data_IF_642736523680
#
_entry.id   IF_642736523680
#
_cell.length_a   1.000
_cell.length_b   1.000
_cell.length_c   1.000
_cell.angle_alpha   90.00
_cell.angle_beta   90.00
_cell.angle_gamma   90.00
#
_symmetry.space_group_name_H-M   'P 1'
#
loop_
_entity.id
_entity.type
_entity.pdbx_description
1 polymer ?
#
# COMPACT_ATOMS: atom_id res chain seq x y z
N UNK A 1 39.50 -54.98 57.24
CA UNK A 1 37.91 -55.39 56.54
C UNK A 1 37.56 -54.38 56.65
N UNK A 2 37.05 -54.06 54.95
CA UNK A 2 36.27 -53.18 54.13
C UNK A 2 36.24 -51.44 54.53
N UNK A 3 36.23 -50.74 53.11
CA UNK A 3 35.91 -49.38 52.68
C UNK A 3 34.69 -49.10 53.42
N UNK A 4 35.08 -47.14 52.68
CA UNK A 4 34.29 -46.16 52.11
C UNK A 4 34.99 -44.72 52.53
N UNK A 5 35.49 -44.20 51.90
CA UNK A 5 34.98 -43.47 50.44
C UNK A 5 34.32 -41.25 51.08
N UNK A 6 35.21 -40.78 50.68
CA UNK A 6 35.56 -39.59 49.88
C UNK A 6 34.27 -38.81 50.41
N UNK A 7 34.15 -37.67 50.77
CA UNK A 7 34.61 -36.02 50.02
C UNK A 7 34.12 -34.57 50.50
N UNK A 8 35.44 -33.97 50.42
CA UNK A 8 35.18 -32.53 50.10
C UNK A 8 34.68 -31.18 51.65
N UNK A 9 35.66 -30.27 51.55
CA UNK A 9 35.25 -29.16 52.13
C UNK A 9 35.79 -27.84 51.40
N UNK A 10 35.04 -26.60 51.45
CA UNK A 10 35.38 -25.52 50.60
C UNK A 10 35.84 -24.52 52.05
N UNK A 11 36.77 -23.21 51.51
CA UNK A 11 36.52 -22.10 52.16
C UNK A 11 37.66 -21.46 52.58
N UNK A 12 37.31 -19.81 51.60
CA UNK A 12 38.24 -18.40 52.52
C UNK A 12 39.29 -18.37 51.45
N UNK A 13 39.70 -16.99 50.75
CA UNK A 13 40.65 -15.80 50.91
C UNK A 13 40.14 -14.49 50.12
N UNK A 14 40.22 -13.59 50.93
CA UNK A 14 40.37 -12.09 50.40
C UNK A 14 40.92 -11.39 51.86
N UNK A 15 41.07 -10.39 51.62
CA UNK A 15 41.97 -9.23 50.14
C UNK A 15 43.02 -8.33 50.42
N UNK A 16 44.00 -7.64 49.00
CA UNK A 16 44.69 -6.56 49.53
C UNK A 16 46.07 -6.67 49.20
N UNK A 17 46.57 -5.96 48.38
CA UNK A 17 46.31 -4.68 47.87
C UNK A 17 48.01 -4.29 47.20
N UNK A 18 48.80 -3.71 45.71
CA UNK A 18 49.33 -2.49 45.98
C UNK A 18 49.95 -1.97 44.41
N UNK A 19 50.00 -1.23 44.50
CA UNK A 19 49.97 0.07 42.97
C UNK A 19 51.59 -0.33 42.13
N UNK A 20 52.17 -0.51 40.74
CA UNK A 20 53.09 0.16 40.35
C UNK A 20 53.12 0.57 39.46
N UNK A 21 53.60 1.64 39.39
CA UNK A 21 53.91 3.02 38.00
C UNK A 21 54.26 2.30 36.64
N UNK A 22 53.46 3.26 35.94
CA UNK A 22 53.73 2.85 34.15
C UNK A 22 54.35 3.93 33.74
N UNK A 23 55.31 4.11 33.67
CA UNK A 23 56.01 5.00 32.58
C UNK A 23 55.47 4.61 31.03
N UNK A 24 55.17 6.45 30.00
CA UNK A 24 54.84 6.24 29.09
C UNK A 24 55.79 6.26 27.96
N UNK A 25 55.51 5.54 27.46
CA UNK A 25 56.57 5.04 26.06
C UNK A 25 55.77 6.20 24.95
N UNK A 26 55.97 6.86 23.98
CA UNK A 26 55.03 7.30 23.04
C UNK A 26 54.70 6.64 21.95
N UNK A 27 53.52 6.13 21.99
CA UNK A 27 53.39 5.48 20.44
C UNK A 27 53.32 5.83 19.54
N UNK A 28 53.93 5.92 18.39
CA UNK A 28 53.74 6.62 17.00
C UNK A 28 52.53 6.11 16.38
N UNK A 29 52.06 6.80 16.07
CA UNK A 29 50.33 6.35 15.16
C UNK A 29 50.62 6.46 14.04
N UNK A 30 49.67 4.74 13.25
CA UNK A 30 50.07 4.92 12.00
C UNK A 30 49.47 5.43 11.19
N UNK A 31 50.49 5.48 10.19
CA UNK A 31 49.93 5.73 9.12
C UNK A 31 48.58 5.97 8.15
N UNK A 32 47.78 4.87 8.57
CA UNK A 32 47.30 4.01 7.88
C UNK A 32 45.75 4.35 8.22
N UNK A 33 45.70 5.29 9.82
CA UNK A 33 43.92 6.10 9.31
C UNK A 33 44.01 7.38 8.63
N UNK A 34 44.91 7.99 8.28
CA UNK A 34 44.96 9.43 7.68
C UNK A 34 44.39 8.88 5.82
N UNK A 35 44.67 7.98 5.39
CA UNK A 35 44.13 7.20 4.12
C UNK A 35 42.77 7.23 4.14
N UNK A 36 42.05 6.25 5.70
CA UNK A 36 40.89 6.48 5.50
C UNK A 36 40.07 7.73 5.61
N UNK A 37 40.43 8.76 6.60
CA UNK A 37 39.96 9.79 6.73
C UNK A 37 40.02 10.93 4.91
N UNK A 38 40.67 10.51 4.32
CA UNK A 38 40.63 10.98 2.50
C UNK A 38 39.86 10.17 2.24
N UNK A 39 39.52 8.60 2.01
CA UNK A 39 38.83 8.04 1.18
C UNK A 39 37.03 8.83 1.98
N UNK A 40 36.96 8.68 2.89
CA UNK A 40 35.67 8.91 3.48
C UNK A 40 35.26 10.77 3.13
N UNK A 41 36.12 11.34 3.00
CA UNK A 41 35.36 12.89 3.18
C UNK A 41 35.82 13.16 1.04
N UNK A 42 36.77 12.04 0.54
CA UNK A 42 36.21 12.11 -0.82
C UNK A 42 34.68 11.75 -1.40
N UNK A 43 34.32 10.15 -0.52
CA UNK A 43 33.07 9.41 -0.67
C UNK A 43 31.92 10.83 0.03
N UNK A 44 32.10 11.67 0.82
CA UNK A 44 31.14 12.49 0.78
C UNK A 44 31.18 13.86 0.05
N UNK A 45 32.06 14.16 -0.21
CA UNK A 45 32.29 15.01 -1.67
C UNK A 45 31.99 14.70 -2.71
N UNK A 46 31.96 13.18 -3.25
CA UNK A 46 31.08 12.90 -3.92
C UNK A 46 29.56 12.25 -4.00
N UNK A 47 29.07 11.84 -2.72
CA UNK A 47 27.61 12.41 -2.63
C UNK A 47 27.45 13.53 -2.17
N UNK A 48 27.99 14.60 -1.94
CA UNK A 48 27.26 16.28 -2.31
C UNK A 48 27.37 16.70 -3.61
N UNK A 49 28.19 16.01 -4.67
CA UNK A 49 28.08 16.55 -6.21
C UNK A 49 27.19 15.91 -6.39
N UNK A 50 26.76 14.66 -6.09
CA UNK A 50 25.77 13.75 -6.98
C UNK A 50 24.41 14.30 -6.29
N UNK A 51 24.25 15.07 -5.06
CA UNK A 51 22.85 15.84 -4.84
C UNK A 51 22.65 16.76 -5.54
N UNK A 52 23.80 17.99 -5.69
CA UNK A 52 23.42 18.88 -6.57
C UNK A 52 23.17 18.94 -8.27
N UNK A 53 23.87 17.02 -8.66
CA UNK A 53 23.71 16.74 -9.86
C UNK A 53 21.85 16.56 -9.93
N UNK A 54 21.58 16.08 -8.71
CA UNK A 54 20.18 15.35 -8.72
C UNK A 54 19.43 16.75 -8.72
N UNK A 55 19.47 17.64 -8.13
CA UNK A 55 18.57 18.56 -8.47
C UNK A 55 18.89 19.74 -9.33
N UNK A 56 19.94 19.46 -10.02
CA UNK A 56 20.44 19.94 -11.39
C UNK A 56 19.59 18.99 -12.49
N UNK A 57 18.68 17.86 -12.64
CA UNK A 57 18.44 16.91 -13.30
C UNK A 57 16.64 17.19 -13.41
N UNK A 58 16.11 18.27 -12.71
CA UNK A 58 15.11 18.46 -12.54
C UNK A 58 14.44 19.79 -13.15
N UNK A 59 15.39 20.17 -13.92
CA UNK A 59 14.70 21.77 -14.70
C UNK A 59 15.90 21.45 -16.07
N UNK A 60 14.84 21.24 -17.50
CA UNK A 60 15.02 21.82 -18.65
C UNK A 60 15.82 20.70 -19.35
N UNK A 61 15.31 19.53 -20.08
CA UNK A 61 15.22 19.53 -21.57
C UNK A 61 14.65 19.92 -22.67
N UNK A 62 14.93 21.13 -22.66
CA UNK A 62 14.77 21.99 -24.00
C UNK A 62 15.56 20.81 -25.85
N UNK A 63 14.15 20.49 -26.35
CA UNK A 63 14.79 20.88 -27.74
C UNK A 63 15.29 19.43 -28.93
N UNK A 64 14.48 19.25 -29.67
CA UNK A 64 14.75 19.02 -31.10
C UNK A 64 14.00 19.00 -32.07
N UNK A 65 14.96 19.97 -33.63
CA UNK A 65 14.25 20.35 -34.39
C UNK A 65 13.53 19.73 -35.36
N UNK A 66 12.83 20.31 -36.18
CA UNK A 66 12.87 19.81 -37.38
C UNK A 66 11.52 20.37 -38.22
N UNK A 67 12.10 21.60 -38.70
CA UNK A 67 11.65 22.21 -40.22
C UNK A 67 11.95 21.11 -41.56
N UNK A 68 10.98 21.03 -42.34
CA UNK A 68 10.36 21.50 -43.97
C UNK A 68 8.94 20.95 -43.66
N UNK A 69 8.18 21.79 -44.82
CA UNK A 69 6.85 21.22 -45.41
C UNK A 69 5.19 21.84 -45.78
N UNK A 70 5.80 22.60 -47.00
CA UNK A 70 4.91 23.16 -47.41
C UNK A 70 4.06 21.99 -48.36
N UNK A 71 3.08 21.53 -48.21
CA UNK A 71 2.36 21.01 -49.04
C UNK A 71 0.46 21.03 -48.67
N UNK A 72 -0.36 21.51 -49.89
CA UNK A 72 -1.63 21.42 -49.90
C UNK A 72 -2.68 21.57 -49.01
N UNK A 73 -3.59 22.11 -48.93
CA UNK A 73 -4.79 22.37 -48.70
C UNK A 73 -5.79 21.68 -48.90
N UNK A 74 -6.31 21.11 -47.84
CA UNK A 74 -8.19 20.43 -48.31
C UNK A 74 -8.69 19.69 -47.22
N UNK A 75 -7.52 18.89 -46.85
CA UNK A 75 -7.51 17.95 -45.45
C UNK A 75 -7.73 18.22 -43.94
N UNK A 76 -7.66 19.13 -43.65
CA UNK A 76 -7.43 20.32 -42.43
C UNK A 76 -8.59 20.34 -41.54
N UNK A 77 -9.91 20.89 -42.41
CA UNK A 77 -10.90 21.48 -41.41
C UNK A 77 -11.65 20.28 -40.69
N UNK A 78 -11.69 19.01 -41.17
CA UNK A 78 -11.96 17.70 -40.16
C UNK A 78 -11.55 17.47 -39.14
N UNK A 79 -10.11 17.38 -38.87
CA UNK A 79 -9.34 16.89 -37.70
C UNK A 79 -9.08 18.43 -37.10
N UNK A 80 -9.67 20.00 -37.24
CA UNK A 80 -9.64 21.11 -36.48
C UNK A 80 -10.60 20.65 -35.44
N UNK A 81 -11.69 20.41 -35.76
CA UNK A 81 -13.23 19.81 -35.08
C UNK A 81 -12.82 18.98 -34.05
N UNK A 82 -12.60 18.04 -34.51
CA UNK A 82 -11.59 16.68 -33.22
C UNK A 82 -10.61 17.35 -32.42
N UNK A 83 -9.69 17.69 -32.51
CA UNK A 83 -8.97 18.32 -31.65
C UNK A 83 -9.54 19.65 -30.91
N UNK A 84 -10.20 20.30 -31.40
CA UNK A 84 -10.65 21.27 -30.59
C UNK A 84 -12.20 20.69 -29.76
N UNK A 85 -12.64 19.75 -30.33
CA UNK A 85 -13.28 18.46 -28.98
C UNK A 85 -12.87 17.45 -28.15
N UNK A 86 -11.29 17.26 -28.56
CA UNK A 86 -10.48 16.34 -27.74
C UNK A 86 -9.68 17.33 -26.47
N UNK A 87 -9.53 18.46 -27.47
CA UNK A 87 -9.09 20.21 -26.28
C UNK A 87 -10.49 20.52 -25.09
N UNK A 88 -11.88 20.32 -25.73
CA UNK A 88 -12.49 20.15 -25.19
C UNK A 88 -12.57 19.43 -23.38
N UNK A 89 -12.52 18.42 -23.83
CA UNK A 89 -12.45 16.99 -23.43
C UNK A 89 -11.41 16.89 -22.77
N UNK A 90 -10.31 17.77 -22.87
CA UNK A 90 -9.61 17.54 -21.77
C UNK A 90 -8.98 18.82 -20.75
N UNK A 91 -9.70 19.70 -21.64
CA UNK A 91 -10.16 21.07 -20.46
C UNK A 91 -11.62 21.16 -19.58
N UNK A 92 -11.95 20.05 -19.67
CA UNK A 92 -12.73 19.99 -18.41
C UNK A 92 -12.15 19.22 -17.28
N UNK A 93 -11.84 20.26 -16.40
CA UNK A 93 -10.88 19.75 -15.17
C UNK A 93 -12.24 18.76 -14.67
N UNK A 94 -12.52 17.42 -14.77
CA UNK A 94 -12.88 16.40 -14.18
C UNK A 94 -12.79 16.69 -12.93
N UNK A 95 -13.05 18.00 -12.38
CA UNK A 95 -13.74 17.74 -10.33
C UNK A 95 -14.53 16.77 -10.13
N UNK A 96 -13.42 16.04 -9.97
CA UNK A 96 -13.78 14.46 -9.33
C UNK A 96 -14.52 15.13 -8.08
N UNK A 97 -16.17 14.88 -7.90
CA UNK A 97 -16.26 14.61 -6.65
C UNK A 97 -16.10 13.72 -5.24
N UNK A 98 -15.15 13.74 -4.02
CA UNK A 98 -15.33 12.54 -3.26
C UNK A 98 -16.05 12.15 -1.83
N UNK A 99 -16.51 11.22 -2.20
CA UNK A 99 -17.88 10.31 -0.79
C UNK A 99 -16.40 9.51 -0.44
N UNK A 100 -16.45 10.47 0.98
CA UNK A 100 -15.76 9.14 1.96
C UNK A 100 -16.96 8.63 3.05
N UNK A 101 -16.18 7.57 2.89
CA UNK A 101 -17.03 6.66 4.15
C UNK A 101 -17.53 6.97 5.69
N UNK A 102 -15.74 7.94 5.91
CA UNK A 102 -16.12 8.43 7.19
C UNK A 102 -17.60 9.48 7.09
N UNK A 103 -17.97 10.25 6.36
CA UNK A 103 -18.88 11.30 6.03
C UNK A 103 -20.25 9.95 6.21
N UNK A 104 -20.00 8.81 6.59
CA UNK A 104 -21.07 8.07 6.17
C UNK A 104 -21.13 6.93 8.09
N UNK A 105 -20.10 7.28 8.50
CA UNK A 105 -20.70 6.84 9.95
C UNK A 105 -19.22 5.69 10.41
N UNK A 106 -18.59 5.54 9.12
CA UNK A 106 -17.29 4.38 9.14
C UNK A 106 -16.51 4.93 10.39
N UNK A 107 -16.08 3.63 10.98
CA UNK A 107 -15.55 4.25 12.59
C UNK A 107 -13.87 3.66 11.65
N UNK A 108 -13.75 2.96 11.23
CA UNK A 108 -12.34 1.99 11.24
C UNK A 108 -11.65 1.63 12.42
N UNK A 109 -11.90 1.61 12.71
CA UNK A 109 -11.39 0.76 14.54
C UNK A 109 -11.22 -0.56 14.09
N UNK A 110 -11.47 -1.27 13.53
CA UNK A 110 -11.37 -2.82 13.06
C UNK A 110 -11.73 -3.41 13.63
N UNK A 111 -13.13 -3.21 14.39
CA UNK A 111 -14.10 -3.63 15.17
C UNK A 111 -15.53 -3.44 15.08
N UNK A 112 -15.76 -2.50 14.69
CA UNK A 112 -17.12 -2.43 14.68
C UNK A 112 -18.03 -2.05 13.02
N UNK A 113 -18.83 -2.99 13.04
CA UNK A 113 -19.21 -3.17 11.50
C UNK A 113 -19.69 -1.91 10.77
N UNK A 114 -18.66 -1.88 9.47
CA UNK A 114 -19.29 -0.43 8.54
C UNK A 114 -19.65 -0.65 7.79
N UNK A 115 -20.04 -2.19 7.37
CA UNK A 115 -20.58 -2.26 6.37
C UNK A 115 -21.66 -1.52 5.93
N UNK A 116 -22.72 -1.06 6.76
CA UNK A 116 -24.24 -0.26 6.49
C UNK A 116 -23.31 1.41 6.63
N UNK A 117 -22.74 1.56 6.84
CA UNK A 117 -22.01 3.05 6.15
C UNK A 117 -21.02 3.44 4.75
N UNK A 118 -20.46 1.67 4.73
CA UNK A 118 -19.97 1.37 3.41
C UNK A 118 -21.15 1.41 2.27
N UNK A 119 -22.21 0.85 2.45
CA UNK A 119 -23.66 1.11 1.86
C UNK A 119 -24.45 1.89 1.59
N UNK A 120 -23.76 2.83 2.22
CA UNK A 120 -24.71 4.32 2.74
C UNK A 120 -23.59 5.35 1.46
N UNK A 121 -22.42 5.04 1.82
CA UNK A 121 -21.62 5.69 0.67
C UNK A 121 -21.40 5.69 -0.63
N UNK A 122 -21.66 4.04 -0.87
CA UNK A 122 -21.94 3.65 -2.10
C UNK A 122 -22.74 3.94 -2.93
N UNK A 123 -24.22 4.30 -1.93
CA UNK A 123 -25.45 4.75 -2.85
C UNK A 123 -25.44 6.29 -3.30
N UNK A 124 -24.66 6.89 -2.28
CA UNK A 124 -24.52 8.23 -2.89
C UNK A 124 -23.70 8.64 -3.67
N UNK A 125 -22.12 7.97 -3.94
CA UNK A 125 -21.53 7.63 -4.83
C UNK A 125 -22.15 6.99 -5.98
N UNK A 126 -22.34 6.31 -6.67
CA UNK A 126 -23.02 5.69 -7.55
C UNK A 126 -24.33 6.61 -8.34
N UNK A 127 -25.23 6.83 -7.27
CA UNK A 127 -26.19 8.29 -7.85
C UNK A 127 -25.85 9.22 -8.19
N UNK A 128 -24.46 9.71 -7.52
CA UNK A 128 -23.93 11.50 -7.76
C UNK A 128 -23.75 11.33 -9.71
N UNK A 129 -23.38 12.37 -10.02
CA UNK A 129 -23.16 12.36 -11.73
C UNK A 129 -21.50 12.61 -11.74
N UNK A 130 -21.30 12.77 -12.78
CA UNK A 130 -19.82 12.78 -13.72
C UNK A 130 -18.73 11.85 -12.61
N UNK A 131 -17.28 12.38 -12.54
CA UNK A 131 -16.63 11.54 -11.83
C UNK A 131 -16.99 11.67 -10.30
N UNK A 132 -16.63 10.77 -9.72
CA UNK A 132 -17.04 10.55 -8.04
C UNK A 132 -15.41 9.63 -7.36
N UNK A 133 -14.98 9.91 -6.53
CA UNK A 133 -13.85 9.11 -6.08
C UNK A 133 -14.21 8.53 -4.29
N UNK A 134 -14.84 7.32 -4.23
CA UNK A 134 -15.33 6.78 -3.09
C UNK A 134 -14.26 6.74 -2.71
N UNK A 135 -13.69 7.11 -1.17
CA UNK A 135 -13.09 7.44 -0.77
C UNK A 135 -12.65 6.29 0.55
N UNK A 136 -11.94 5.44 0.94
CA UNK A 136 -11.44 4.70 2.28
C UNK A 136 -10.14 5.03 3.01
N UNK A 137 -9.95 6.32 3.71
CA UNK A 137 -9.46 7.14 4.24
C UNK A 137 -8.51 5.75 4.61
N UNK A 138 -6.59 6.05 4.61
CA UNK A 138 -5.83 5.78 5.23
C UNK A 138 -5.60 5.70 7.09
N UNK A 139 -4.58 5.10 7.07
CA UNK A 139 -4.61 4.82 8.82
C UNK A 139 -5.90 4.58 9.68
N UNK A 140 -6.37 3.34 8.82
CA UNK A 140 -8.41 3.15 9.46
C UNK A 140 -8.34 1.65 8.92
N UNK A 141 -9.08 0.92 9.78
CA UNK A 141 -8.86 -0.45 9.38
C UNK A 141 -10.60 -0.58 9.56
N UNK A 142 -11.17 -0.96 8.34
CA UNK A 142 -12.84 -1.04 8.32
C UNK A 142 -13.16 -2.61 8.40
N UNK A 143 -14.29 -2.77 9.71
CA UNK A 143 -14.36 -4.08 9.58
C UNK A 143 -15.60 -4.64 8.69
N UNK A 144 -15.80 -5.52 7.90
CA UNK A 144 -16.80 -5.56 6.69
C UNK A 144 -17.28 -7.03 6.84
N UNK A 145 -18.81 -7.21 6.65
CA UNK A 145 -19.33 -8.53 6.48
C UNK A 145 -19.11 -8.50 4.91
N UNK A 146 -20.00 -9.47 4.30
CA UNK A 146 -19.79 -9.96 2.90
C UNK A 146 -21.35 -8.52 2.36
N UNK A 147 -20.90 -8.04 1.69
CA UNK A 147 -21.20 -7.01 0.81
C UNK A 147 -21.04 -6.76 -0.71
N UNK A 148 -22.42 -6.07 -1.01
CA UNK A 148 -22.78 -6.73 -2.78
C UNK A 148 -22.88 -4.99 -2.90
N UNK A 149 -21.89 -4.59 -3.71
CA UNK A 149 -22.25 -3.19 -4.28
C UNK A 149 -23.12 -2.99 -5.58
N UNK A 150 -24.03 -2.64 -5.92
CA UNK A 150 -24.75 -2.95 -7.08
C UNK A 150 -25.18 -2.06 -8.21
N UNK A 151 -24.53 -1.72 -9.13
CA UNK A 151 -24.96 -1.11 -10.09
C UNK A 151 -26.51 -1.19 -10.84
N UNK A 152 -26.60 -0.28 -11.94
CA UNK A 152 -25.63 0.71 -12.58
C UNK A 152 -25.56 2.06 -11.73
N UNK A 153 -24.57 2.46 -12.17
CA UNK A 153 -24.08 3.68 -11.81
C UNK A 153 -24.36 4.94 -12.48
N UNK A 154 -24.71 5.87 -11.89
CA UNK A 154 -24.79 7.58 -12.78
C UNK A 154 -23.66 7.67 -12.81
N UNK A 155 -23.12 7.80 -11.61
CA UNK A 155 -21.21 7.84 -12.14
C UNK A 155 -20.59 7.15 -12.13
N UNK A 156 -19.57 7.76 -12.96
CA UNK A 156 -18.16 6.91 -12.89
C UNK A 156 -16.99 7.00 -11.77
N UNK A 157 -16.58 5.79 -11.01
CA UNK A 157 -16.18 5.65 -9.93
C UNK A 157 -14.89 5.41 -10.17
N UNK A 158 -14.09 5.90 -9.17
CA UNK A 158 -12.94 5.45 -8.53
C UNK A 158 -13.00 5.47 -7.04
N UNK A 159 -12.82 3.32 -6.95
CA UNK A 159 -12.76 3.45 -5.54
C UNK A 159 -11.52 3.00 -4.89
N UNK A 160 -11.54 3.88 -4.19
CA UNK A 160 -9.66 4.28 -3.55
C UNK A 160 -9.48 3.98 -2.18
N UNK A 161 -9.30 2.80 -1.99
CA UNK A 161 -8.88 2.08 -0.61
C UNK A 161 -7.37 2.50 0.11
N UNK A 162 -7.50 2.92 0.59
CA UNK A 162 -6.43 3.94 1.05
C UNK A 162 -5.94 3.45 2.74
N UNK A 163 -6.94 2.66 3.53
CA UNK A 163 -7.01 1.88 4.31
C UNK A 163 -6.99 0.15 4.66
N UNK A 164 -7.11 -0.24 5.58
CA UNK A 164 -7.66 -1.89 5.70
C UNK A 164 -8.67 -2.20 4.96
N UNK A 165 -9.28 -2.64 4.49
CA UNK A 165 -11.16 -3.36 4.88
C UNK A 165 -9.96 -5.15 4.91
N UNK A 166 -10.87 -5.62 6.46
CA UNK A 166 -10.65 -6.14 6.77
C UNK A 166 -11.78 -7.64 7.18
N UNK A 167 -12.12 -8.70 6.61
CA UNK A 167 -13.33 -9.47 6.50
C UNK A 167 -13.82 -9.99 8.07
N UNK A 168 -14.63 -10.58 8.05
CA UNK A 168 -15.16 -11.37 8.54
C UNK A 168 -14.73 -12.25 9.09
N UNK A 169 -14.51 -13.00 10.02
CA UNK A 169 -14.11 -14.68 10.47
C UNK A 169 -15.35 -15.52 10.64
N UNK A 170 -16.90 -15.01 10.96
CA UNK A 170 -17.61 -15.43 11.04
C UNK A 170 -18.74 -15.97 10.01
N UNK A 171 -18.52 -17.32 9.50
CA UNK A 171 -19.70 -17.81 8.51
C UNK A 171 -20.46 -17.61 8.18
N UNK A 172 -21.58 -16.91 9.38
CA UNK A 172 -22.79 -16.53 9.43
C UNK A 172 -23.10 -15.24 8.73
N UNK A 173 -22.02 -14.26 8.99
CA UNK A 173 -21.72 -12.72 8.16
C UNK A 173 -22.08 -12.73 6.65
N UNK A 174 -21.25 -14.37 6.09
CA UNK A 174 -21.29 -14.00 4.34
C UNK A 174 -23.15 -15.01 3.96
N UNK A 175 -24.06 -13.71 3.11
CA UNK A 175 -25.06 -14.73 2.71
C UNK A 175 -24.48 -15.49 1.71
N UNK A 176 -23.23 -15.04 0.70
CA UNK A 176 -22.76 -15.76 -0.44
C UNK A 176 -21.53 -16.71 0.78
N UNK A 177 -20.86 -17.45 0.92
CA UNK A 177 -19.98 -18.27 1.49
C UNK A 177 -18.85 -18.31 0.60
N UNK A 178 -18.78 -17.89 -0.71
CA UNK A 178 -17.94 -17.69 -2.23
C UNK A 178 -17.28 -16.21 -1.63
N UNK A 179 -18.34 -15.39 -1.19
CA UNK A 179 -18.03 -14.01 -1.84
C UNK A 179 -17.94 -13.01 -0.52
N UNK A 180 -16.91 -12.26 -0.71
CA UNK A 180 -17.04 -11.11 0.44
C UNK A 180 -17.06 -9.97 0.04
N UNK A 181 -16.29 -9.24 -0.93
CA UNK A 181 -17.17 -7.90 -1.38
C UNK A 181 -17.21 -8.13 -2.85
N UNK A 182 -18.39 -7.77 -3.20
CA UNK A 182 -18.82 -7.99 -4.74
C UNK A 182 -19.00 -6.48 -5.62
N UNK A 183 -18.86 -6.71 -6.46
CA UNK A 183 -19.46 -5.23 -7.03
C UNK A 183 -19.99 -6.08 -8.44
N UNK A 184 -21.53 -5.49 -8.49
CA UNK A 184 -22.15 -6.47 -9.12
C UNK A 184 -22.46 -5.33 -10.36
N UNK A 185 -22.61 -5.48 -11.95
CA UNK A 185 -23.51 -4.54 -12.36
C UNK A 185 -23.11 -3.03 -13.15
N UNK A 186 -21.65 -3.07 -12.43
CA UNK A 186 -21.01 -1.14 -12.29
C UNK A 186 -19.86 -1.23 -13.75
N UNK A 187 -19.95 -0.11 -14.56
CA UNK A 187 -19.29 -0.29 -15.21
C UNK A 187 -18.64 1.22 -15.26
N UNK A 188 -17.26 0.96 -15.67
CA UNK A 188 -16.26 2.12 -15.93
C UNK A 188 -15.94 2.04 -14.45
N UNK A 189 -15.60 1.54 -13.99
CA UNK A 189 -14.74 1.42 -12.26
C UNK A 189 -13.59 1.35 -12.20
N UNK A 190 -13.12 2.29 -11.20
CA UNK A 190 -11.61 2.08 -11.37
C UNK A 190 -11.54 1.92 -9.88
N UNK A 191 -10.75 0.62 -9.34
CA UNK A 191 -10.32 0.29 -7.99
C UNK A 191 -8.64 0.42 -7.78
N UNK A 192 -8.48 1.66 -6.38
CA UNK A 192 -6.78 2.10 -6.75
C UNK A 192 -6.68 1.92 -5.12
N UNK A 193 -5.83 0.97 -4.99
CA UNK A 193 -5.05 0.79 -3.24
C UNK A 193 -4.04 1.69 -3.10
N UNK A 194 -3.12 2.57 -3.92
CA UNK A 194 -2.30 3.53 -3.23
C UNK A 194 -1.60 2.67 -3.18
N UNK A 195 -0.38 3.07 -2.14
CA UNK A 195 0.53 2.54 -1.11
C UNK A 195 0.42 1.92 -0.19
N UNK A 196 -0.79 2.22 0.21
CA UNK A 196 -0.95 1.91 2.07
C UNK A 196 -2.16 0.74 1.96
N UNK A 197 -3.04 0.85 0.46
CA UNK A 197 -4.48 0.05 0.72
C UNK A 197 -4.19 -1.40 1.10
N UNK A 198 -4.97 -1.91 2.18
CA UNK A 198 -4.96 -3.22 1.99
C UNK A 198 -6.16 -4.03 2.06
N UNK A 199 -6.62 -5.05 1.50
CA UNK A 199 -7.93 -6.12 2.03
C UNK A 199 -7.33 -7.14 2.18
N UNK A 200 -7.56 -7.64 3.58
CA UNK A 200 -7.70 -8.53 4.36
C UNK A 200 -8.49 -9.41 4.71
N UNK A 201 -8.55 -10.43 3.95
CA UNK A 201 -9.56 -11.61 3.66
C UNK A 201 -9.98 -12.24 5.16
N UNK A 202 -9.02 -12.01 6.21
CA UNK A 202 -8.77 -12.80 7.57
C UNK A 202 -8.83 -14.53 7.14
N UNK A 203 -8.45 -14.62 6.67
CA UNK A 203 -8.01 -15.76 5.56
C UNK A 203 -7.81 -17.11 6.29
N UNK A 204 -6.86 -17.17 7.40
CA UNK A 204 -6.95 -17.66 8.87
C UNK A 204 -8.20 -18.77 8.94
N UNK A 205 -9.41 -18.28 9.50
CA UNK A 205 -10.39 -19.37 9.67
C UNK A 205 -11.02 -20.33 8.76
N UNK A 206 -10.52 -20.02 7.75
CA UNK A 206 -11.20 -20.52 6.53
C UNK A 206 -10.34 -21.90 6.28
N UNK A 207 -8.81 -21.92 5.85
CA UNK A 207 -8.10 -22.81 5.19
C UNK A 207 -7.74 -24.23 6.63
N UNK A 208 -7.72 -23.63 7.89
CA UNK A 208 -7.58 -24.37 8.85
C UNK A 208 -9.00 -25.31 8.61
N UNK A 209 -9.86 -24.97 8.68
CA UNK A 209 -11.15 -25.64 8.97
C UNK A 209 -11.57 -26.55 7.70
N UNK A 210 -10.46 -26.76 6.64
CA UNK A 210 -10.75 -27.00 5.54
C UNK A 210 -9.87 -28.39 5.10
N UNK A 211 -9.99 -29.06 4.37
CA UNK A 211 -9.29 -30.03 3.66
C UNK A 211 -8.11 -29.81 3.31
N UNK A 212 -8.09 -28.90 2.80
CA UNK A 212 -6.61 -27.98 2.22
C UNK A 212 -5.74 -27.92 3.19
N UNK A 213 -5.91 -28.25 4.38
CA UNK A 213 -4.47 -28.10 5.41
C UNK A 213 -4.94 -29.56 6.26
N UNK A 214 -5.95 -30.30 6.65
CA UNK A 214 -6.23 -31.17 6.89
C UNK A 214 -7.09 -32.10 6.22
N UNK A 215 -6.66 -33.07 5.56
CA UNK A 215 -6.91 -34.11 4.55
C UNK A 215 -8.66 -34.56 5.70
N UNK A 216 -8.53 -35.03 6.54
CA UNK A 216 -9.47 -35.47 7.84
C UNK A 216 -10.57 -34.37 7.78
N UNK A 217 -10.61 -33.25 6.88
CA UNK A 217 -11.68 -32.55 7.40
C UNK A 217 -12.52 -32.04 6.18
N UNK A 218 -13.64 -31.90 5.95
CA UNK A 218 -14.42 -31.65 4.63
C UNK A 218 -13.47 -30.58 3.70
N UNK A 219 -14.20 -30.27 2.71
CA UNK A 219 -13.81 -29.56 1.84
C UNK A 219 -14.32 -28.33 1.64
N UNK A 220 -13.60 -27.35 2.67
CA UNK A 220 -15.06 -26.23 2.74
C UNK A 220 -14.11 -25.01 1.38
N UNK A 221 -15.76 -23.80 1.19
CA UNK A 221 -14.95 -23.33 0.29
C UNK A 221 -14.45 -22.22 1.31
N UNK A 222 -13.73 -20.70 0.83
CA UNK A 222 -13.30 -20.04 1.16
C UNK A 222 -14.16 -18.64 0.48
N UNK A 223 -14.39 -17.35 1.24
CA UNK A 223 -14.55 -16.12 0.30
C UNK A 223 -13.50 -15.68 -0.88
N UNK A 224 -14.28 -15.03 -2.07
CA UNK A 224 -13.51 -14.75 -2.84
C UNK A 224 -13.30 -13.25 -1.89
N UNK A 225 -11.84 -12.51 -2.04
CA UNK A 225 -11.77 -11.37 -1.41
C UNK A 225 -12.44 -10.09 -2.10
N UNK A 226 -12.61 -9.49 -3.41
CA UNK A 226 -12.78 -9.23 -4.35
C UNK A 226 -13.35 -9.79 -5.63
N UNK A 227 -14.66 -9.54 -5.66
CA UNK A 227 -15.70 -9.93 -7.04
C UNK A 227 -16.04 -8.71 -8.04
N UNK A 228 -15.80 -9.22 -9.19
CA UNK A 228 -16.61 -8.10 -10.12
C UNK A 228 -17.27 -9.15 -11.40
N UNK A 229 -18.83 -8.57 -11.16
CA UNK A 229 -19.46 -9.53 -11.58
C UNK A 229 -20.57 -8.46 -12.40
N UNK A 230 -20.17 -9.11 -13.55
CA UNK A 230 -21.50 -8.47 -14.56
C UNK A 230 -20.89 -6.96 -15.15
N UNK A 231 -19.66 -6.43 -14.83
CA UNK A 231 -19.02 -5.24 -14.97
C UNK A 231 -17.94 -5.40 -15.74
N UNK A 232 -18.23 -3.74 -16.44
CA UNK A 232 -17.39 -3.69 -17.78
C UNK A 232 -16.44 -2.75 -17.64
N UNK A 233 -15.32 -2.25 -18.78
CA UNK A 233 -14.04 -1.69 -18.30
C UNK A 233 -13.48 -1.15 -17.00
N UNK A 234 -13.22 -2.28 -16.60
CA UNK A 234 -12.81 -2.45 -14.53
C UNK A 234 -11.16 -1.89 -15.14
N UNK A 235 -10.60 -1.23 -13.93
CA UNK A 235 -9.00 -1.34 -13.64
C UNK A 235 -9.16 -1.63 -12.26
N UNK A 236 -8.17 -2.46 -11.76
CA UNK A 236 -8.08 -2.55 -10.10
C UNK A 236 -6.27 -2.48 -10.26
#
# INVERSE_FOLDING_TARGET
QRQQSHTSNILNLLPKNDTHSLSKKPISLPTSMAHYYNLFTVFLLWVLLMFSWYEASSSSFNGFDHSYGRFKSDSLIKRRDDITRLKSFVRVSLRSTTVSVSDFGAKGDGKTDDTQAFMNAWKKACSSNGAVNLLFPEGRTYFLKSIRFTGPCKSILTVQIFGTLSASQQRSDYKDITKWITFDGVNSLSVDGGATGTVDGNGETWWQNSCKRNKAKQCTKAPTALTFYNSKNLRV
#
